data_IF_628576765471
#
_entry.id   IF_628576765471
#
_cell.length_a   1.000
_cell.length_b   1.000
_cell.length_c   1.000
_cell.angle_alpha   90.00
_cell.angle_beta   90.00
_cell.angle_gamma   90.00
#
_symmetry.space_group_name_H-M   'P 1'
#
loop_
_entity.id
_entity.type
_entity.pdbx_description
1 polymer ?
#
# COMPACT_ATOMS: atom_id res chain seq x y z
N UNK A 1 30.34 41.26 -47.12
CA UNK A 1 31.27 40.32 -45.87
C UNK A 1 30.32 38.84 -45.88
N UNK A 2 31.24 37.99 -46.60
CA UNK A 2 31.21 36.60 -46.53
C UNK A 2 30.75 35.60 -45.84
N UNK A 3 30.50 34.82 -44.92
CA UNK A 3 31.28 33.80 -43.61
C UNK A 3 31.16 32.55 -44.18
N UNK A 4 32.12 31.95 -43.69
CA UNK A 4 32.13 30.54 -44.48
C UNK A 4 31.55 29.51 -43.23
N UNK A 5 30.42 28.65 -43.74
CA UNK A 5 30.37 27.69 -42.84
C UNK A 5 31.27 26.65 -42.79
N UNK A 6 31.93 26.03 -41.49
CA UNK A 6 32.56 25.00 -41.42
C UNK A 6 32.07 23.58 -40.60
N UNK A 7 32.00 22.83 -41.50
CA UNK A 7 31.72 21.22 -41.12
C UNK A 7 31.43 20.70 -40.06
N UNK A 8 30.49 20.19 -39.22
CA UNK A 8 30.61 19.73 -37.86
C UNK A 8 31.29 18.11 -38.30
N UNK A 9 31.81 17.81 -37.23
CA UNK A 9 32.63 16.36 -36.57
C UNK A 9 31.61 15.32 -36.08
N UNK A 10 31.30 14.58 -36.84
CA UNK A 10 30.04 13.30 -36.20
C UNK A 10 30.91 12.44 -34.99
N UNK A 11 30.30 12.34 -34.29
CA UNK A 11 31.17 10.98 -32.66
C UNK A 11 30.51 9.59 -33.72
N UNK A 12 31.58 8.88 -33.58
CA UNK A 12 31.70 7.61 -33.72
C UNK A 12 30.61 6.82 -32.79
N UNK A 13 29.94 5.78 -34.12
CA UNK A 13 29.24 4.66 -32.97
C UNK A 13 30.20 3.53 -32.06
N UNK A 14 30.60 2.94 -30.88
CA UNK A 14 31.38 2.14 -29.95
C UNK A 14 30.32 1.10 -29.97
N UNK A 15 30.16 -0.17 -30.54
CA UNK A 15 30.00 -1.25 -30.21
C UNK A 15 30.87 -2.08 -29.54
N UNK A 16 29.93 -1.91 -28.17
CA UNK A 16 30.00 -3.25 -27.02
C UNK A 16 29.89 -4.61 -27.51
N UNK A 17 31.00 -5.75 -27.43
CA UNK A 17 30.40 -6.93 -27.61
C UNK A 17 30.03 -7.54 -26.14
N UNK A 18 28.89 -8.37 -26.00
CA UNK A 18 28.49 -9.23 -25.29
C UNK A 18 29.00 -10.09 -24.77
N UNK A 19 29.84 -10.98 -24.20
CA UNK A 19 30.44 -12.30 -23.54
C UNK A 19 29.01 -12.75 -22.76
N UNK A 20 28.54 -13.98 -23.71
CA UNK A 20 28.08 -14.64 -22.91
C UNK A 20 29.11 -15.87 -22.06
N UNK A 21 28.97 -15.54 -20.64
CA UNK A 21 29.71 -16.84 -19.89
C UNK A 21 28.51 -17.66 -19.49
N UNK A 22 28.70 -18.99 -20.26
CA UNK A 22 27.65 -20.04 -19.39
C UNK A 22 28.32 -20.59 -18.40
N UNK A 23 28.11 -21.06 -17.22
CA UNK A 23 28.36 -22.26 -15.92
C UNK A 23 27.41 -23.19 -16.15
N UNK A 24 27.79 -24.30 -15.82
CA UNK A 24 27.15 -25.47 -15.68
C UNK A 24 26.53 -25.79 -14.30
N UNK A 25 25.41 -26.58 -14.52
CA UNK A 25 24.54 -27.02 -13.27
C UNK A 25 25.35 -28.08 -12.56
N UNK A 26 25.63 -28.47 -11.45
CA UNK A 26 25.77 -29.32 -10.13
C UNK A 26 24.72 -30.05 -10.12
N UNK A 27 24.15 -31.11 -10.29
CA UNK A 27 23.02 -32.12 -9.25
C UNK A 27 23.49 -32.71 -8.71
N UNK A 28 23.17 -32.54 -7.20
CA UNK A 28 23.79 -33.46 -5.86
C UNK A 28 22.44 -33.94 -5.79
N UNK A 29 22.78 -34.91 -5.70
CA UNK A 29 21.36 -36.14 -5.06
C UNK A 29 22.09 -36.72 -3.73
N UNK A 30 20.81 -36.27 -3.05
CA UNK A 30 21.28 -37.08 -1.45
C UNK A 30 19.81 -38.09 -1.28
N UNK A 31 20.32 -39.26 -0.93
CA UNK A 31 18.91 -40.22 -0.56
C UNK A 31 18.86 -40.14 1.41
N UNK A 32 17.71 -40.76 1.50
CA UNK A 32 17.52 -40.41 2.52
C UNK A 32 17.07 -42.24 2.68
N UNK A 33 17.64 -41.87 4.67
CA UNK A 33 18.10 -43.46 4.93
C UNK A 33 16.88 -43.79 5.86
N UNK A 34 16.57 -45.07 6.33
CA UNK A 34 15.59 -45.53 7.38
C UNK A 34 16.11 -46.11 8.45
N UNK A 35 15.36 -45.41 9.48
CA UNK A 35 15.48 -45.66 11.09
C UNK A 35 14.12 -46.45 11.87
N UNK A 36 13.70 -47.39 11.75
CA UNK A 36 12.68 -47.92 12.45
C UNK A 36 12.89 -47.81 13.94
N UNK A 37 12.21 -47.93 15.19
CA UNK A 37 11.58 -48.73 16.21
C UNK A 37 10.86 -48.15 17.27
N UNK A 38 9.80 -49.06 17.45
CA UNK A 38 8.54 -48.94 17.96
C UNK A 38 9.14 -49.06 19.76
N UNK A 39 8.46 -49.20 20.59
CA UNK A 39 7.62 -49.55 21.67
C UNK A 39 6.29 -49.09 22.52
N UNK A 40 5.36 -49.59 22.52
CA UNK A 40 4.71 -50.35 23.16
C UNK A 40 4.53 -49.73 24.44
N UNK A 41 3.64 -49.63 25.50
CA UNK A 41 3.06 -49.23 26.89
C UNK A 41 1.63 -48.57 26.99
N UNK A 42 0.32 -49.73 27.17
CA UNK A 42 -0.92 -49.47 27.76
C UNK A 42 -0.62 -48.71 28.87
N UNK A 43 -1.64 -48.16 29.50
CA UNK A 43 -2.28 -48.10 30.84
C UNK A 43 -3.80 -47.17 30.89
N UNK A 44 -5.02 -47.68 30.91
CA UNK A 44 -5.88 -46.88 31.40
C UNK A 44 -5.83 -46.77 32.81
N UNK A 45 -6.05 -45.59 32.75
CA UNK A 45 -6.94 -44.80 34.05
C UNK A 45 -8.11 -43.80 34.14
N UNK A 46 -9.43 -44.83 34.61
CA UNK A 46 -10.78 -43.74 34.46
C UNK A 46 -10.37 -43.41 35.77
N UNK A 47 -10.70 -41.82 35.47
CA UNK A 47 -10.63 -40.71 36.39
C UNK A 47 -12.16 -40.29 36.50
N UNK A 48 -12.51 -39.78 37.75
CA UNK A 48 -13.96 -39.47 37.60
C UNK A 48 -14.80 -38.44 37.55
N UNK A 49 -15.99 -38.55 36.98
CA UNK A 49 -15.96 -37.13 36.29
C UNK A 49 -16.25 -36.08 37.46
N UNK A 50 -15.95 -34.69 36.81
CA UNK A 50 -15.58 -33.91 37.68
C UNK A 50 -17.17 -32.65 37.78
N UNK A 51 -18.29 -31.98 38.37
CA UNK A 51 -19.21 -31.89 38.84
C UNK A 51 -19.24 -30.77 37.61
N UNK A 52 -20.68 -30.39 36.67
CA UNK A 52 -20.46 -28.79 35.95
C UNK A 52 -20.55 -27.84 36.58
N UNK A 53 -19.27 -26.67 36.05
CA UNK A 53 -19.09 -25.71 36.00
C UNK A 53 -20.13 -24.96 36.14
N UNK A 54 -20.33 -23.51 36.75
CA UNK A 54 -21.44 -22.70 36.49
C UNK A 54 -21.40 -21.87 35.04
N UNK A 55 -22.52 -21.98 34.16
CA UNK A 55 -22.60 -21.73 33.00
C UNK A 55 -22.54 -19.93 32.60
N UNK A 56 -21.12 -19.56 31.83
CA UNK A 56 -20.46 -18.58 31.53
C UNK A 56 -21.45 -18.29 30.72
N UNK A 57 -22.39 -16.75 31.48
CA UNK A 57 -23.33 -16.33 30.33
C UNK A 57 -22.08 -14.95 29.34
N UNK A 58 -21.94 -15.39 28.51
CA UNK A 58 -21.46 -13.65 27.77
C UNK A 58 -21.53 -12.87 27.90
N UNK A 59 -20.77 -11.95 27.81
CA UNK A 59 -20.71 -10.54 28.11
C UNK A 59 -21.69 -10.42 26.82
N UNK A 60 -23.36 -9.45 27.51
CA UNK A 60 -23.91 -8.57 26.70
C UNK A 60 -23.01 -8.04 25.71
N UNK A 61 -23.49 -8.50 24.28
CA UNK A 61 -22.76 -7.43 23.19
C UNK A 61 -22.81 -5.81 23.39
N UNK A 62 -22.10 -5.01 23.46
CA UNK A 62 -22.44 -3.44 23.37
C UNK A 62 -23.62 -3.04 22.33
N UNK A 63 -24.27 -1.69 22.80
CA UNK A 63 -25.23 -1.84 21.79
C UNK A 63 -24.40 -1.22 20.05
N UNK A 64 -25.45 -1.47 18.83
CA UNK A 64 -24.82 -0.99 17.98
C UNK A 64 -24.43 0.34 18.38
N UNK A 65 -23.12 1.14 17.48
CA UNK A 65 -23.04 2.35 17.65
C UNK A 65 -23.45 2.85 16.92
N UNK A 66 -24.55 4.27 16.76
CA UNK A 66 -24.91 5.33 15.89
C UNK A 66 -24.41 4.85 14.84
N UNK A 67 -24.94 5.03 13.64
CA UNK A 67 -24.28 5.50 12.57
C UNK A 67 -23.41 6.16 12.22
N UNK A 68 -22.56 6.06 11.82
CA UNK A 68 -21.45 6.94 11.83
C UNK A 68 -21.59 8.19 10.32
N UNK A 69 -22.37 9.47 10.67
CA UNK A 69 -22.81 10.23 9.36
C UNK A 69 -21.45 10.92 8.21
N UNK A 70 -20.62 10.38 8.84
CA UNK A 70 -19.01 10.92 8.65
C UNK A 70 -19.03 9.90 6.94
N UNK A 71 -19.52 8.27 7.16
CA UNK A 71 -18.87 7.67 6.00
C UNK A 71 -19.63 8.03 4.90
N UNK A 72 -19.53 7.13 3.71
CA UNK A 72 -19.97 7.43 2.09
C UNK A 72 -21.41 6.85 2.56
N UNK A 73 -22.57 6.99 1.64
CA UNK A 73 -23.64 6.32 1.64
C UNK A 73 -23.88 4.78 1.33
N UNK A 74 -22.95 4.56 0.72
CA UNK A 74 -22.69 3.05 0.00
C UNK A 74 -22.48 1.83 1.32
N UNK A 75 -21.98 2.75 2.71
CA UNK A 75 -20.96 1.87 3.24
C UNK A 75 -21.79 0.69 3.95
N UNK A 76 -22.77 0.88 3.83
CA UNK A 76 -24.00 -0.22 4.67
C UNK A 76 -24.50 -1.31 3.96
N UNK A 77 -24.30 -1.24 2.42
CA UNK A 77 -25.33 -2.08 1.98
C UNK A 77 -24.73 -2.39 0.88
N UNK A 78 -25.20 -3.94 -0.23
CA UNK A 78 -23.67 -4.20 -1.40
C UNK A 78 -24.18 -3.28 -2.32
N UNK A 79 -22.81 -2.81 -2.55
CA UNK A 79 -22.88 -1.39 -3.32
C UNK A 79 -23.06 -1.56 -5.12
N UNK A 80 -23.92 -1.26 -5.74
CA UNK A 80 -24.31 -1.99 -7.17
C UNK A 80 -22.70 -1.49 -8.06
N UNK A 81 -22.81 -2.42 -8.66
CA UNK A 81 -21.76 -2.54 -9.82
C UNK A 81 -22.04 -1.13 -10.23
N UNK A 82 -21.41 -0.16 -10.60
CA UNK A 82 -21.15 1.70 -11.49
C UNK A 82 -21.30 0.76 -12.52
N UNK A 83 -21.88 1.69 -13.43
CA UNK A 83 -22.14 1.71 -15.16
C UNK A 83 -21.12 2.07 -15.42
N UNK A 84 -20.40 1.87 -16.58
CA UNK A 84 -19.16 2.41 -17.16
C UNK A 84 -19.25 3.65 -17.21
N UNK A 85 -18.55 4.54 -17.27
CA UNK A 85 -18.88 5.88 -17.51
C UNK A 85 -19.69 6.84 -16.36
N UNK A 86 -20.06 5.90 -15.74
CA UNK A 86 -21.31 7.16 -14.69
C UNK A 86 -20.42 7.02 -13.45
N UNK A 87 -20.77 8.27 -13.27
CA UNK A 87 -20.27 9.00 -12.16
C UNK A 87 -21.18 9.67 -10.78
N UNK A 88 -21.04 9.02 -10.07
CA UNK A 88 -21.60 9.56 -8.51
C UNK A 88 -20.44 10.64 -7.79
N UNK A 89 -20.86 11.42 -7.15
CA UNK A 89 -20.51 12.69 -6.84
C UNK A 89 -21.57 12.43 -5.64
N UNK A 90 -20.41 13.24 -4.10
CA UNK A 90 -21.26 13.70 -3.06
C UNK A 90 -20.36 14.34 -1.83
N UNK A 91 -20.79 13.93 -0.81
CA UNK A 91 -19.62 14.77 0.52
C UNK A 91 -19.78 13.92 1.60
N UNK A 92 -18.18 13.32 1.78
CA UNK A 92 -17.87 12.65 3.05
C UNK A 92 -16.50 13.08 3.75
N UNK A 93 -16.37 12.74 4.87
CA UNK A 93 -15.59 13.14 5.79
C UNK A 93 -15.41 14.43 5.90
N UNK A 94 -15.93 15.56 5.25
CA UNK A 94 -15.40 17.11 5.12
C UNK A 94 -15.01 17.41 3.91
N UNK A 95 -15.12 16.72 2.76
CA UNK A 95 -14.49 16.56 1.18
C UNK A 95 -15.91 16.47 0.44
N UNK A 96 -15.54 16.26 -0.86
CA UNK A 96 -16.24 16.40 -1.97
C UNK A 96 -15.66 14.55 -2.73
N UNK A 97 -16.47 13.58 -3.19
CA UNK A 97 -16.39 12.36 -3.66
C UNK A 97 -16.08 12.34 -4.87
N UNK A 98 -16.03 11.36 -5.86
CA UNK A 98 -16.38 10.64 -6.87
C UNK A 98 -15.93 9.43 -6.70
N UNK A 99 -17.42 8.78 -7.47
CA UNK A 99 -16.82 7.30 -7.88
C UNK A 99 -17.13 7.32 -8.92
N UNK A 100 -16.66 6.67 -9.56
CA UNK A 100 -16.43 6.36 -11.46
C UNK A 100 -16.21 4.87 -11.62
N UNK A 101 -17.41 4.30 -12.60
CA UNK A 101 -17.46 3.26 -13.17
C UNK A 101 -16.61 3.05 -14.41
N UNK A 102 -15.76 2.11 -13.94
CA UNK A 102 -14.66 2.50 -15.21
C UNK A 102 -14.75 0.60 -15.76
N UNK A 103 -14.08 0.41 -17.02
CA UNK A 103 -13.98 -1.14 -17.41
C UNK A 103 -13.04 -1.74 -16.57
N UNK A 104 -12.03 -1.04 -15.83
CA UNK A 104 -11.21 -1.42 -14.65
C UNK A 104 -12.03 -2.00 -13.32
N UNK A 105 -13.22 -2.03 -13.29
CA UNK A 105 -13.69 -1.65 -11.98
C UNK A 105 -14.26 -0.09 -11.47
N UNK A 106 -14.16 -0.30 -10.11
CA UNK A 106 -14.61 1.16 -9.42
C UNK A 106 -13.47 1.96 -9.52
N UNK A 107 -13.15 3.57 -9.35
CA UNK A 107 -12.59 4.48 -8.73
C UNK A 107 -12.93 5.40 -7.63
N UNK A 108 -12.41 5.50 -6.90
CA UNK A 108 -12.91 6.27 -5.89
C UNK A 108 -12.16 7.32 -5.28
N UNK A 109 -12.37 8.89 -5.88
CA UNK A 109 -11.35 10.25 -5.90
C UNK A 109 -12.00 10.11 -4.86
N UNK A 110 -11.76 11.10 -3.74
CA UNK A 110 -12.17 12.31 -3.11
C UNK A 110 -10.98 13.35 -2.52
N UNK A 111 -11.06 14.54 -2.58
CA UNK A 111 -10.51 16.18 -2.18
C UNK A 111 -11.42 16.65 -1.05
N UNK A 112 -9.87 16.48 -0.16
CA UNK A 112 -10.51 17.50 0.91
C UNK A 112 -10.72 18.76 0.80
N UNK A 113 -11.85 18.96 1.43
CA UNK A 113 -11.90 20.70 2.01
C UNK A 113 -10.98 20.85 2.21
N UNK A 114 -10.88 22.47 1.33
CA UNK A 114 -8.71 23.45 1.39
C UNK A 114 -8.34 22.81 0.04
N UNK A 115 -8.45 21.79 0.25
CA UNK A 115 -7.34 21.49 -1.32
C UNK A 115 -6.98 22.71 -1.71
N UNK A 116 -6.21 22.37 -2.19
CA UNK A 116 -5.62 24.10 -3.62
C UNK A 116 -4.89 23.24 -4.37
N UNK A 117 -5.12 23.60 -5.70
CA UNK A 117 -5.00 23.13 -6.88
C UNK A 117 -3.29 23.21 -6.63
N UNK A 118 -2.43 24.09 -6.09
CA UNK A 118 -0.95 24.19 -6.27
C UNK A 118 -0.33 23.23 -5.26
N UNK A 119 -1.12 22.78 -4.21
CA UNK A 119 -0.93 21.24 -3.00
C UNK A 119 -0.37 20.38 -4.04
N UNK A 120 -0.80 19.86 -5.64
CA UNK A 120 0.14 19.16 -6.61
C UNK A 120 0.39 17.64 -6.44
N UNK A 121 0.15 17.55 -5.01
CA UNK A 121 -0.02 16.09 -4.61
C UNK A 121 -0.86 14.88 -4.91
N UNK A 122 -0.94 13.85 -4.83
CA UNK A 122 -1.85 12.46 -4.64
C UNK A 122 -1.51 11.78 -3.87
N UNK A 123 -2.54 10.86 -3.38
CA UNK A 123 -2.25 9.33 -2.69
C UNK A 123 -3.15 8.41 -3.59
N UNK A 124 -2.62 7.32 -3.60
CA UNK A 124 -3.13 6.55 -3.92
C UNK A 124 -3.17 5.26 -3.38
N UNK A 125 -4.31 4.91 -2.82
CA UNK A 125 -4.40 3.43 -2.47
C UNK A 125 -4.80 2.34 -2.44
N UNK A 126 -4.21 1.73 -2.44
CA UNK A 126 -4.74 0.24 -3.18
C UNK A 126 -4.76 -1.05 -1.98
N UNK A 127 -6.40 -1.17 -2.01
CA UNK A 127 -6.92 -2.33 -1.12
C UNK A 127 -6.59 -3.93 -1.21
N UNK A 128 -6.30 -4.66 -0.04
CA UNK A 128 -5.80 -5.98 -0.12
C UNK A 128 -6.55 -7.32 -0.67
N UNK A 129 -6.49 -8.39 -0.33
CA UNK A 129 -7.46 -8.91 -1.09
C UNK A 129 -9.18 -9.26 -0.40
N UNK A 130 -9.87 -10.00 -1.27
CA UNK A 130 -10.91 -10.16 -0.86
C UNK A 130 -12.10 -9.24 -0.24
N UNK A 131 -11.78 -8.57 -0.99
CA UNK A 131 -12.68 -6.41 -0.85
C UNK A 131 -12.69 -6.59 -2.25
N UNK A 132 -13.89 -5.14 -2.45
CA UNK A 132 -13.19 -4.20 -3.04
C UNK A 132 -12.99 -3.01 -3.06
N UNK A 133 -12.97 -1.71 -4.20
CA UNK A 133 -12.55 -0.81 -3.47
C UNK A 133 -13.97 0.06 -2.83
N UNK A 134 -15.00 -0.23 -3.05
CA UNK A 134 -15.93 0.71 -2.05
C UNK A 134 -16.13 -0.03 -0.78
N UNK A 135 -15.93 -1.05 -0.42
CA UNK A 135 -15.77 -2.15 0.86
C UNK A 135 -14.58 -1.38 1.65
N UNK A 136 -13.19 -1.44 1.08
CA UNK A 136 -11.74 -0.63 1.45
C UNK A 136 -12.58 0.72 1.99
N UNK A 137 -12.95 1.68 1.38
CA UNK A 137 -13.46 2.80 1.74
C UNK A 137 -14.21 2.88 3.16
N UNK A 138 -14.98 2.17 2.85
CA UNK A 138 -16.42 1.78 3.72
C UNK A 138 -15.61 1.67 5.15
N UNK A 139 -14.64 0.66 5.00
CA UNK A 139 -14.34 -0.93 6.15
C UNK A 139 -13.26 -0.30 6.65
N UNK A 140 -12.27 0.49 5.82
CA UNK A 140 -11.19 0.98 6.52
C UNK A 140 -11.51 2.88 7.00
N UNK A 141 -12.65 2.97 6.73
CA UNK A 141 -12.70 4.23 7.05
C UNK A 141 -11.80 5.59 5.99
N UNK A 142 -11.32 5.35 4.96
CA UNK A 142 -10.21 5.97 4.47
C UNK A 142 -10.16 7.14 3.97
N UNK A 143 -11.59 7.85 3.87
CA UNK A 143 -11.50 9.32 4.16
C UNK A 143 -11.26 10.07 5.11
N UNK A 144 -11.68 9.56 6.43
CA UNK A 144 -11.22 10.09 7.54
C UNK A 144 -9.90 10.08 8.08
N UNK A 145 -9.50 8.34 7.75
CA UNK A 145 -8.19 8.77 8.12
C UNK A 145 -7.39 9.31 7.31
N UNK A 146 -7.24 9.23 5.69
CA UNK A 146 -6.69 10.73 5.13
C UNK A 146 -6.67 12.23 5.69
N UNK A 147 -8.01 12.13 6.50
CA UNK A 147 -8.16 13.79 6.37
C UNK A 147 -7.94 13.77 8.14
N UNK A 148 -7.58 12.56 8.94
CA UNK A 148 -6.80 12.84 10.31
C UNK A 148 -5.28 13.01 9.88
N UNK A 149 -4.55 12.70 8.86
CA UNK A 149 -3.09 12.89 8.73
C UNK A 149 -2.49 13.69 7.99
N UNK A 150 -4.11 15.24 7.91
CA UNK A 150 -3.89 16.48 7.94
C UNK A 150 -2.86 16.64 6.92
N UNK A 151 -3.08 16.32 5.70
CA UNK A 151 -2.36 16.39 4.52
C UNK A 151 -3.30 16.99 3.22
N UNK A 152 -2.90 17.42 2.57
CA UNK A 152 -3.56 18.20 1.44
C UNK A 152 -3.16 17.78 0.09
N UNK A 153 -4.13 16.45 -0.08
CA UNK A 153 -3.83 16.02 -1.62
C UNK A 153 -5.06 15.44 -2.37
N UNK A 154 -4.59 15.34 -3.64
CA UNK A 154 -6.29 14.15 -4.11
C UNK A 154 -5.99 12.78 -3.69
N UNK A 155 -7.37 12.01 -3.07
CA UNK A 155 -7.20 10.79 -2.74
C UNK A 155 -7.44 10.32 -4.00
N UNK A 156 -6.96 8.71 -3.87
CA UNK A 156 -7.65 8.05 -5.36
C UNK A 156 -7.34 6.30 -4.95
N UNK A 157 -8.61 5.66 -4.83
CA UNK A 157 -8.61 4.57 -4.40
C UNK A 157 -9.51 3.90 -5.54
N UNK A 158 -8.69 3.08 -6.61
CA UNK A 158 -8.85 2.12 -7.71
C UNK A 158 -9.26 0.79 -7.07
N UNK A 159 -10.06 0.32 -7.59
CA UNK A 159 -10.31 -1.40 -7.89
C UNK A 159 -9.21 -1.71 -7.56
N UNK A 160 -8.46 -3.03 -7.06
CA UNK A 160 -7.20 -3.97 -6.76
C UNK A 160 -7.86 -5.04 -7.25
N UNK A 161 -6.71 -6.18 -7.78
CA UNK A 161 -7.15 -7.66 -7.63
C UNK A 161 -7.65 -8.11 -6.37
N UNK A 162 -8.91 -8.96 -6.89
CA UNK A 162 -9.53 -9.60 -5.51
C UNK A 162 -8.51 -10.49 -5.16
N UNK A 163 -7.65 -10.97 -5.48
CA UNK A 163 -7.49 -12.29 -4.96
C UNK A 163 -5.71 -12.83 -5.88
N UNK A 164 -5.32 -13.37 -5.20
CA UNK A 164 -3.78 -13.56 -5.50
C UNK A 164 -3.84 -14.19 -7.44
N UNK A 165 -4.84 -14.86 -7.48
CA UNK A 165 -4.54 -15.19 -9.04
C UNK A 165 -5.06 -14.22 -10.28
N UNK A 166 -5.41 -13.51 -9.96
CA UNK A 166 -5.44 -12.21 -10.85
C UNK A 166 -4.55 -11.39 -11.21
N UNK A 167 -4.91 -10.60 -12.53
CA UNK A 167 -3.83 -9.49 -12.95
C UNK A 167 -4.25 -8.73 -12.39
N UNK A 168 -2.68 -7.42 -12.61
CA UNK A 168 -3.09 -6.13 -11.87
C UNK A 168 -4.15 -5.24 -12.61
N UNK A 169 -5.20 -4.71 -11.95
CA UNK A 169 -6.64 -4.23 -12.62
C UNK A 169 -6.18 -3.02 -13.10
N UNK A 170 -4.76 -2.23 -12.29
CA UNK A 170 -4.55 -1.12 -12.88
C UNK A 170 -2.78 -1.19 -13.01
N UNK A 171 -2.56 -1.44 -13.91
CA UNK A 171 -1.01 -1.84 -14.32
C UNK A 171 -0.31 -0.82 -14.89
N UNK A 172 -0.89 0.20 -15.15
CA UNK A 172 0.01 2.12 -15.30
C UNK A 172 -0.76 2.93 -14.21
N UNK A 173 0.30 3.30 -13.73
CA UNK A 173 -0.36 4.48 -13.17
C UNK A 173 -1.12 5.56 -13.73
N UNK A 174 -0.25 6.48 -14.69
CA UNK A 174 -0.48 7.40 -15.19
C UNK A 174 -2.24 7.27 -16.19
N UNK A 175 -2.07 6.00 -16.64
CA UNK A 175 -3.91 5.38 -17.12
C UNK A 175 -4.46 5.54 -16.23
N UNK A 176 -4.42 4.71 -15.15
CA UNK A 176 -5.07 5.43 -13.93
C UNK A 176 -5.60 7.09 -13.09
N UNK A 177 -4.48 7.73 -13.28
CA UNK A 177 -4.74 9.16 -13.21
C UNK A 177 -5.50 10.12 -14.49
N UNK A 178 -4.87 9.92 -15.49
CA UNK A 178 -5.36 10.11 -16.64
C UNK A 178 -7.18 10.13 -16.84
N UNK A 179 -7.67 8.45 -16.29
CA UNK A 179 -8.88 7.93 -16.91
C UNK A 179 -9.89 8.92 -14.96
N UNK A 180 -8.93 8.93 -14.42
CA UNK A 180 -9.92 9.55 -12.83
C UNK A 180 -9.98 11.39 -13.63
N UNK A 181 -9.05 11.87 -14.07
CA UNK A 181 -9.17 13.33 -14.70
C UNK A 181 -9.86 13.35 -15.82
N UNK A 182 -10.28 12.60 -16.46
CA UNK A 182 -11.08 12.55 -17.60
C UNK A 182 -12.44 12.50 -17.50
N UNK A 183 -12.66 12.13 -16.25
CA UNK A 183 -13.96 11.18 -15.63
C UNK A 183 -14.76 12.58 -14.51
N UNK A 184 -13.71 12.95 -13.83
CA UNK A 184 -13.95 13.68 -12.90
C UNK A 184 -14.32 15.26 -13.28
N UNK A 185 -13.29 15.50 -14.22
CA UNK A 185 -13.05 17.27 -14.56
C UNK A 185 -12.05 17.64 -13.49
N UNK A 186 -11.58 16.76 -12.95
CA UNK A 186 -10.19 17.34 -11.89
C UNK A 186 -8.87 17.19 -12.67
N UNK A 187 -8.04 18.65 -12.93
CA UNK A 187 -7.15 18.41 -13.12
C UNK A 187 -6.09 17.55 -12.59
N UNK A 188 -5.30 16.55 -12.97
CA UNK A 188 -4.43 15.96 -12.59
C UNK A 188 -3.11 16.68 -11.80
N UNK A 189 -3.41 16.22 -10.47
CA UNK A 189 -2.06 17.22 -10.01
C UNK A 189 -0.48 16.85 -10.12
N UNK A 190 -0.11 17.25 -10.90
CA UNK A 190 1.60 16.99 -11.60
C UNK A 190 2.51 16.93 -10.68
N UNK A 191 2.03 17.22 -9.23
CA UNK A 191 3.19 16.74 -8.36
C UNK A 191 3.39 15.29 -7.61
N UNK A 192 4.24 15.27 -6.61
CA UNK A 192 4.16 13.68 -5.76
C UNK A 192 3.43 13.15 -6.10
N UNK A 193 3.53 11.44 -6.34
CA UNK A 193 2.80 10.11 -6.15
C UNK A 193 3.43 9.76 -4.96
N UNK A 194 2.30 9.72 -3.71
CA UNK A 194 2.15 8.26 -2.37
C UNK A 194 1.51 7.39 -2.56
N UNK A 195 2.08 6.09 -2.57
CA UNK A 195 1.26 4.95 -2.94
C UNK A 195 1.25 4.46 -1.71
N UNK A 196 -0.17 4.22 -1.28
CA UNK A 196 -0.12 3.48 0.01
C UNK A 196 -1.20 2.15 -0.15
N UNK A 197 -0.79 0.65 -0.14
CA UNK A 197 -0.98 -0.31 -0.30
C UNK A 197 -1.01 -1.13 0.89
N UNK A 198 -2.01 -1.57 0.92
CA UNK A 198 -2.24 -2.85 2.07
C UNK A 198 -2.14 -4.38 1.52
N UNK A 199 -1.78 -5.39 2.32
CA UNK A 199 -1.76 -6.54 1.84
C UNK A 199 -1.15 -6.92 0.53
N UNK A 200 -2.14 -7.22 -0.63
CA UNK A 200 -2.32 -7.76 -1.45
C UNK A 200 -1.67 -6.50 -2.52
N UNK A 201 -2.32 -5.26 -2.57
CA UNK A 201 -1.97 -4.24 -2.86
C UNK A 201 -0.51 -3.93 -3.28
N UNK A 202 0.22 -4.36 -3.15
CA UNK A 202 1.56 -4.55 -3.18
C UNK A 202 1.99 -5.41 -4.68
N UNK A 203 1.60 -5.80 -5.04
CA UNK A 203 1.34 -6.19 -6.35
C UNK A 203 1.02 -5.16 -7.87
N UNK A 204 0.52 -3.85 -7.60
CA UNK A 204 0.20 -2.87 -8.37
C UNK A 204 1.23 -1.93 -8.14
N UNK A 205 1.62 -1.96 -6.76
CA UNK A 205 2.68 -1.01 -6.26
C UNK A 205 3.87 -1.55 -7.15
N UNK A 206 4.39 -2.51 -7.17
CA UNK A 206 5.54 -3.14 -7.81
C UNK A 206 5.45 -2.58 -9.61
N UNK A 207 4.59 -2.71 -10.28
CA UNK A 207 4.10 -2.32 -11.80
C UNK A 207 4.52 -0.71 -11.65
N UNK A 208 4.37 0.16 -10.58
CA UNK A 208 4.80 1.69 -10.78
C UNK A 208 5.59 1.74 -10.28
N UNK A 209 6.63 1.30 -10.06
CA UNK A 209 7.83 1.66 -9.68
C UNK A 209 8.76 2.05 -10.80
N UNK A 210 8.60 2.41 -12.42
CA UNK A 210 8.88 3.23 -13.12
C UNK A 210 8.38 4.35 -13.20
N UNK A 211 7.20 4.52 -12.72
CA UNK A 211 6.50 6.11 -12.79
C UNK A 211 7.58 6.87 -11.97
N UNK A 212 7.68 8.20 -13.44
CA UNK A 212 8.49 9.01 -12.69
C UNK A 212 7.97 10.12 -11.46
N UNK A 213 6.46 10.11 -11.21
CA UNK A 213 6.08 10.77 -9.74
C UNK A 213 5.91 9.85 -9.08
N UNK A 214 6.61 8.66 -9.04
CA UNK A 214 5.98 7.94 -7.80
C UNK A 214 7.28 8.18 -6.35
N UNK A 215 6.96 8.93 -5.28
CA UNK A 215 7.93 9.39 -4.69
C UNK A 215 8.05 8.74 -3.32
N UNK A 216 6.70 8.38 -2.84
CA UNK A 216 6.75 7.58 -1.45
C UNK A 216 5.97 6.24 -1.42
N UNK A 217 6.19 5.32 -0.92
CA UNK A 217 5.62 4.09 -0.54
C UNK A 217 5.33 3.58 0.34
N UNK A 218 4.06 3.63 0.85
CA UNK A 218 4.04 3.12 2.21
C UNK A 218 3.24 1.73 1.85
N UNK A 219 3.58 0.52 2.61
CA UNK A 219 3.53 -0.70 2.69
C UNK A 219 3.03 -1.30 4.32
N UNK A 220 1.62 -1.23 4.08
CA UNK A 220 0.66 -1.71 5.20
C UNK A 220 0.48 -3.46 4.99
N UNK A 221 1.65 -4.10 5.95
CA UNK A 221 1.34 -5.10 5.64
C UNK A 221 1.54 -5.88 4.46
N UNK A 222 2.28 -5.86 3.10
CA UNK A 222 2.23 -5.85 2.42
C UNK A 222 3.53 -6.63 1.31
N UNK A 223 4.58 -6.87 2.38
CA UNK A 223 6.02 -7.56 1.63
C UNK A 223 6.23 -8.63 1.91
N UNK A 224 5.09 -8.84 0.96
CA UNK A 224 5.10 -10.40 0.54
C UNK A 224 6.09 -10.95 -0.26
N UNK A 225 6.65 -10.09 -1.37
CA UNK A 225 7.57 -10.34 -2.54
C UNK A 225 8.01 -9.12 -2.58
N UNK A 226 9.09 -9.28 -3.59
CA UNK A 226 9.29 -7.99 -4.28
C UNK A 226 10.23 -6.83 -3.41
N UNK A 227 11.17 -7.67 -2.56
CA UNK A 227 12.15 -6.69 -1.62
C UNK A 227 13.32 -6.29 -2.81
N UNK A 228 13.41 -6.99 -3.36
CA UNK A 228 14.83 -6.24 -4.48
C UNK A 228 14.60 -4.99 -5.29
N UNK A 229 13.06 -5.38 -5.74
CA UNK A 229 12.92 -4.56 -6.83
C UNK A 229 12.11 -3.00 -6.13
N UNK A 230 11.68 -3.31 -4.95
CA UNK A 230 11.94 -2.13 -3.73
C UNK A 230 12.73 -1.37 -3.89
N UNK A 231 14.41 -2.36 -3.44
CA UNK A 231 15.48 -1.84 -2.76
C UNK A 231 15.95 -0.73 -4.47
N UNK A 232 15.86 -1.18 -4.75
CA UNK A 232 16.43 -1.12 -6.55
C UNK A 232 15.81 0.34 -6.96
N UNK A 233 14.12 0.45 -6.67
CA UNK A 233 13.33 2.09 -6.80
C UNK A 233 14.03 2.69 -6.10
N UNK A 234 13.89 2.81 -4.39
CA UNK A 234 14.51 3.39 -3.84
C UNK A 234 16.28 4.04 -4.06
N UNK A 235 16.98 3.08 -4.48
CA UNK A 235 18.45 3.25 -4.80
C UNK A 235 18.86 4.19 -6.22
N UNK A 236 17.76 3.59 -6.89
CA UNK A 236 18.08 4.22 -8.04
C UNK A 236 18.09 5.76 -8.30
N UNK A 237 18.76 6.65 -9.37
CA UNK A 237 19.44 7.64 -9.56
C UNK A 237 17.50 8.52 -9.65
N UNK A 238 17.28 9.99 -9.01
CA UNK A 238 16.13 10.56 -9.66
C UNK A 238 16.42 11.64 -9.08
N UNK A 239 15.53 12.58 -9.85
CA UNK A 239 15.32 14.12 -8.96
C UNK A 239 14.53 14.24 -7.99
N UNK A 240 13.78 12.87 -8.18
CA UNK A 240 12.46 13.59 -6.97
C UNK A 240 13.12 12.45 -5.72
N UNK A 241 12.92 12.69 -4.92
CA UNK A 241 13.39 11.62 -3.54
C UNK A 241 12.73 11.31 -3.17
N UNK A 242 12.45 9.70 -3.27
CA UNK A 242 12.11 8.61 -2.90
C UNK A 242 12.08 8.40 -1.15
N UNK A 243 11.22 7.48 -0.83
CA UNK A 243 10.98 7.06 0.18
C UNK A 243 10.06 5.76 0.25
N UNK A 244 10.65 4.51 1.18
CA UNK A 244 9.96 3.36 1.55
C UNK A 244 9.64 3.48 2.84
N UNK A 245 8.04 3.42 3.50
CA UNK A 245 7.87 3.33 4.63
C UNK A 245 7.41 1.22 5.00
N UNK A 246 7.83 0.86 5.58
CA UNK A 246 6.99 -0.28 5.39
C UNK A 246 7.01 -0.79 7.03
N UNK A 247 5.03 -1.07 6.79
CA UNK A 247 4.73 -1.45 8.41
C UNK A 247 4.95 -3.46 8.39
N UNK A 248 5.22 -3.85 8.92
CA UNK A 248 5.06 -5.20 9.31
C UNK A 248 4.28 -5.92 10.30
N UNK A 249 3.15 -6.47 10.19
CA UNK A 249 2.70 -8.29 11.24
C UNK A 249 3.09 -9.23 11.04
N UNK A 250 2.09 -9.70 9.77
CA UNK A 250 2.34 -11.30 8.89
C UNK A 250 3.82 -10.96 8.06
N UNK A 251 4.09 -9.83 7.45
CA UNK A 251 5.14 -9.53 6.84
C UNK A 251 6.67 -9.12 7.42
N UNK A 252 6.55 -9.51 8.85
CA UNK A 252 7.99 -8.53 9.81
C UNK A 252 9.05 -9.07 9.53
N UNK A 253 9.15 -10.31 9.57
CA UNK A 253 10.41 -10.92 8.66
C UNK A 253 11.50 -10.11 7.81
N UNK A 254 10.08 -10.18 7.05
CA UNK A 254 10.32 -9.67 5.42
C UNK A 254 11.56 -7.83 5.54
N UNK A 255 10.51 -7.48 6.46
CA UNK A 255 10.50 -5.73 6.83
C UNK A 255 11.58 -5.78 7.03
N UNK A 256 12.17 -6.74 8.59
CA UNK A 256 13.57 -6.33 9.24
C UNK A 256 14.50 -6.83 8.17
N UNK A 257 14.16 -7.99 7.21
CA UNK A 257 15.46 -7.91 6.68
C UNK A 257 16.19 -7.09 5.57
N UNK A 258 14.77 -6.41 5.05
CA UNK A 258 14.87 -5.10 4.43
C UNK A 258 15.95 -4.22 4.37
N UNK A 259 14.77 -3.95 5.67
CA UNK A 259 15.62 -3.11 6.84
C UNK A 259 17.78 -2.73 6.93
N UNK A 260 17.35 -4.53 7.41
CA UNK A 260 19.67 -4.22 7.18
C UNK A 260 19.62 -4.49 6.50
N UNK A 261 19.33 -5.15 5.10
CA UNK A 261 20.08 -4.86 4.22
C UNK A 261 20.54 -3.64 3.29
N UNK A 262 19.69 -2.82 3.95
CA UNK A 262 19.42 -1.46 3.22
C UNK A 262 20.10 0.08 3.94
N UNK A 263 21.21 0.26 3.57
CA UNK A 263 22.34 1.54 4.38
C UNK A 263 21.37 2.71 5.25
N UNK A 264 21.25 2.75 6.62
CA UNK A 264 20.32 4.25 7.10
C UNK A 264 19.12 4.39 6.73
N UNK A 265 18.72 2.98 6.83
CA UNK A 265 17.38 2.48 7.29
C UNK A 265 17.15 2.50 8.50
N UNK A 266 16.19 3.00 8.91
CA UNK A 266 15.44 3.07 10.56
C UNK A 266 14.85 2.40 11.01
N UNK A 267 14.64 1.36 11.97
CA UNK A 267 14.05 0.38 12.46
C UNK A 267 13.29 0.99 13.84
N UNK A 268 11.89 0.54 13.73
CA UNK A 268 11.13 1.06 15.20
C UNK A 268 10.15 0.38 15.26
N UNK A 269 9.72 0.00 16.92
CA UNK A 269 9.53 -1.31 17.61
C UNK A 269 8.15 -1.35 17.19
N UNK A 270 7.49 -0.23 17.13
CA UNK A 270 6.05 0.30 17.11
C UNK A 270 5.21 1.26 16.23
N UNK A 271 3.93 1.60 15.66
CA UNK A 271 4.08 2.44 14.89
C UNK A 271 3.81 3.27 16.23
N UNK A 272 4.05 4.70 16.59
CA UNK A 272 4.04 5.61 16.98
C UNK A 272 2.83 6.48 16.44
N UNK A 273 2.07 6.77 17.61
CA UNK A 273 0.78 7.51 18.19
C UNK A 273 1.27 8.74 16.63
N UNK A 274 -0.09 9.34 16.47
CA UNK A 274 -0.48 9.57 15.40
C UNK A 274 0.22 11.76 16.07
N UNK A 275 0.34 11.91 16.69
CA UNK A 275 0.92 13.42 17.37
C UNK A 275 2.21 12.42 18.80
N UNK A 276 3.13 12.53 18.36
CA UNK A 276 3.71 13.80 17.39
C UNK A 276 4.20 12.67 15.99
N UNK A 277 4.05 11.51 15.91
CA UNK A 277 4.39 10.84 14.40
C UNK A 277 5.60 10.44 14.53
N UNK A 278 5.81 9.94 13.07
CA UNK A 278 7.61 9.76 13.12
C UNK A 278 8.19 10.88 13.21
N UNK A 279 9.46 10.96 14.33
CA UNK A 279 10.55 11.65 14.82
C UNK A 279 11.75 10.94 14.72
N UNK A 280 12.59 12.46 14.84
CA UNK A 280 14.18 12.25 15.20
C UNK A 280 14.64 11.34 13.30
N UNK A 281 15.02 10.27 13.34
CA UNK A 281 15.70 10.36 12.34
C UNK A 281 14.88 9.33 11.41
N UNK A 282 14.10 9.17 11.78
CA UNK A 282 13.10 8.39 11.39
C UNK A 282 11.72 8.88 10.45
N UNK A 283 11.57 10.66 10.64
CA UNK A 283 10.97 11.43 9.68
C UNK A 283 12.04 12.10 8.27
N UNK A 284 12.82 11.71 8.19
CA UNK A 284 14.00 12.00 7.44
C UNK A 284 14.41 10.24 6.25
N UNK A 285 14.39 9.38 7.37
CA UNK A 285 15.07 8.15 6.86
C UNK A 285 14.26 7.96 5.09
N UNK A 286 15.37 7.62 4.63
CA UNK A 286 14.46 6.94 2.85
C UNK A 286 13.98 5.69 3.24
N UNK A 287 14.32 5.00 4.04
CA UNK A 287 13.95 3.74 4.51
C UNK A 287 13.29 3.67 6.24
N UNK A 288 11.63 3.25 6.35
CA UNK A 288 11.89 3.43 7.59
C UNK A 288 10.74 1.98 7.84
N UNK A 289 11.49 1.06 8.47
CA UNK A 289 10.99 0.00 9.13
C UNK A 289 10.20 -0.64 10.08
N UNK A 290 9.01 -0.73 10.11
CA UNK A 290 7.88 -0.73 11.64
C UNK A 290 7.11 -1.80 12.12
N UNK A 291 7.45 -2.32 13.20
CA UNK A 291 7.26 -3.65 13.61
C UNK A 291 5.16 -2.95 14.40
N UNK A 292 4.62 -3.88 13.26
CA UNK A 292 3.28 -3.16 13.87
C UNK A 292 2.72 -4.19 15.23
N UNK A 293 2.30 -3.39 15.82
CA UNK A 293 1.47 -3.56 17.57
C UNK A 293 0.19 -4.35 17.08
N UNK A 294 -0.49 -4.17 15.66
CA UNK A 294 -1.66 -4.52 15.09
C UNK A 294 -1.32 -5.54 13.95
N UNK A 295 -2.71 -6.55 14.36
CA UNK A 295 -2.95 -7.56 13.33
C UNK A 295 -3.01 -7.20 12.00
N UNK A 296 -2.99 -7.78 10.93
CA UNK A 296 -2.84 -7.84 9.28
C UNK A 296 -4.13 -6.72 9.27
N UNK A 297 -5.62 -7.33 9.24
CA UNK A 297 -6.43 -6.37 8.86
C UNK A 297 -7.07 -5.13 10.14
N UNK A 298 -6.39 -5.03 11.09
CA UNK A 298 -6.37 -3.62 12.17
C UNK A 298 -5.19 -2.39 11.37
N UNK A 299 -4.61 -2.97 10.91
CA UNK A 299 -3.29 -1.78 10.43
C UNK A 299 -4.13 -0.89 9.88
N UNK A 300 -5.23 -1.46 8.48
CA UNK A 300 -6.10 -0.46 8.12
C UNK A 300 -7.46 -0.16 8.89
N UNK A 301 -8.03 -0.95 9.53
CA UNK A 301 -9.05 -0.56 10.14
C UNK A 301 -9.06 0.40 11.03
N UNK A 302 -8.09 0.22 12.59
CA UNK A 302 -8.52 1.00 13.36
C UNK A 302 -8.16 2.49 12.86
N UNK A 303 -7.38 2.56 12.05
CA UNK A 303 -7.47 4.23 11.94
C UNK A 303 -5.94 4.78 12.88
N UNK A 304 -5.52 4.13 13.07
CA UNK A 304 -4.21 4.53 13.99
C UNK A 304 -2.55 4.43 13.29
N UNK A 305 -2.68 3.51 11.97
CA UNK A 305 -1.25 3.82 11.36
C UNK A 305 -1.11 4.32 9.97
N UNK A 306 -2.21 4.49 9.04
CA UNK A 306 -2.44 4.97 7.59
C UNK A 306 -2.25 7.13 8.02
N UNK A 307 -3.06 7.15 8.83
CA UNK A 307 -2.93 8.78 9.68
C UNK A 307 -1.48 9.29 9.51
N UNK A 308 -0.87 8.34 10.37
CA UNK A 308 0.58 8.37 10.74
C UNK A 308 1.50 8.55 10.09
N UNK A 309 1.58 7.28 8.57
CA UNK A 309 2.18 7.20 7.63
C UNK A 309 2.55 8.54 6.87
N UNK A 310 0.89 8.93 6.34
CA UNK A 310 0.26 9.93 5.68
C UNK A 310 0.89 10.89 5.79
N UNK A 311 0.69 11.43 7.33
CA UNK A 311 1.52 12.45 8.03
C UNK A 311 3.23 12.81 7.81
N UNK A 312 3.43 11.72 7.93
CA UNK A 312 5.10 11.90 7.75
C UNK A 312 5.34 11.91 6.51
N UNK A 313 4.27 11.68 5.31
CA UNK A 313 4.94 11.86 3.70
C UNK A 313 5.25 13.42 3.39
N UNK A 314 5.89 13.64 2.14
CA UNK A 314 6.33 15.77 1.86
C UNK A 314 4.88 16.27 1.36
N UNK A 315 3.79 15.43 1.06
CA UNK A 315 2.89 16.20 1.15
C UNK A 315 2.30 17.33 1.58
N UNK A 316 1.66 18.31 1.09
CA UNK A 316 1.47 19.72 1.94
C UNK A 316 0.20 19.37 2.92
N UNK A 317 1.06 20.24 3.83
CA UNK A 317 -0.52 20.52 5.04
C UNK A 317 -1.63 20.92 5.02
N UNK A 318 -2.42 20.80 5.36
CA UNK A 318 -3.88 21.40 5.11
C UNK A 318 -3.24 22.93 6.06
N UNK A 319 -3.60 23.65 5.73
CA UNK A 319 -3.79 24.99 6.06
C UNK A 319 -4.93 25.51 6.85
#
# INVERSE_FOLDING_TARGET
VTRTRRPGREPGARLVALLLAASPALLSCATPGPGAAAATGAAAGVAPAAPPGPTSQAPAQPPAAAPDRTQPPWSRAPVPLLAIGAVETGQAAGGTFWRVGTSRGAVVAWRPAGYQPRDLGVVVYLHGYFTTVDQAVADHRLFEQFRASGRSALFIAPEAPAWNGEDSVWPDLAALLSEVSRRTGLSPPQGPVVVAAHSGGYRTTLLWLGDPRLSEILLLDGLYRGEEQLRGWLEAPTQVPRRLVLVGDETRDKVDALAAATPGSVSLPRVPSLRPGLEGTARTARLVAIRSQHPHMAIVERGEVLPVLLRATRLAAVR
#
